data_IF_859048591301
#
_entry.id   IF_859048591301
#
_cell.length_a   1.000
_cell.length_b   1.000
_cell.length_c   1.000
_cell.angle_alpha   90.00
_cell.angle_beta   90.00
_cell.angle_gamma   90.00
#
_symmetry.space_group_name_H-M   'P 1'
#
loop_
_entity.id
_entity.type
_entity.pdbx_description
1 polymer ?
#
# COMPACT_ATOMS: atom_id res chain seq x y z
N UNK A 1 -37.04 3.51 4.72
CA UNK A 1 -35.58 3.02 4.14
C UNK A 1 -35.11 5.05 3.82
N UNK A 2 -33.59 4.91 4.35
CA UNK A 2 -32.97 6.02 4.30
C UNK A 2 -32.44 6.00 3.17
N UNK A 3 -32.90 6.52 1.65
CA UNK A 3 -32.77 6.94 0.31
C UNK A 3 -31.51 7.90 0.92
N UNK A 4 -30.06 7.56 0.10
CA UNK A 4 -28.71 8.20 -0.20
C UNK A 4 -29.16 9.47 -1.00
N UNK A 5 -28.44 10.52 -0.83
CA UNK A 5 -28.42 12.10 -1.96
C UNK A 5 -27.91 10.88 -3.52
N UNK A 6 -28.54 11.41 -4.45
CA UNK A 6 -27.59 11.17 -6.21
C UNK A 6 -26.07 11.57 -5.69
N UNK A 7 -25.47 10.73 -6.00
CA UNK A 7 -24.08 10.82 -6.57
C UNK A 7 -23.20 11.01 -4.63
N UNK A 8 -23.53 10.20 -3.92
CA UNK A 8 -23.35 9.86 -2.52
C UNK A 8 -22.19 8.96 -2.98
N UNK A 9 -20.88 8.51 -2.40
CA UNK A 9 -19.70 7.99 -2.30
C UNK A 9 -19.91 7.03 -1.72
N UNK A 10 -19.88 5.63 -1.49
CA UNK A 10 -20.19 4.34 -0.81
C UNK A 10 -18.93 3.27 -1.67
N UNK A 11 -18.38 2.98 -0.53
CA UNK A 11 -16.98 2.27 -1.20
C UNK A 11 -16.30 1.35 0.21
N UNK A 12 -15.31 0.95 -0.07
CA UNK A 12 -14.47 0.19 0.86
C UNK A 12 -12.83 1.18 0.81
N UNK A 13 -12.09 0.86 1.46
CA UNK A 13 -10.92 1.51 2.09
C UNK A 13 -9.97 0.37 2.63
N UNK A 14 -8.27 0.50 2.19
CA UNK A 14 -7.67 -0.22 2.14
C UNK A 14 -5.88 -0.05 2.51
N UNK A 15 -5.28 -0.10 3.06
CA UNK A 15 -3.89 0.25 3.19
C UNK A 15 -2.95 -0.67 2.72
N UNK A 16 -1.83 -0.18 1.61
CA UNK A 16 -0.98 -0.94 1.15
C UNK A 16 -0.25 -2.35 1.86
N UNK A 17 0.58 -1.67 2.71
CA UNK A 17 1.41 -2.60 3.60
C UNK A 17 0.31 -4.00 4.01
N UNK A 18 -1.21 -3.54 4.31
CA UNK A 18 -2.28 -4.82 4.80
C UNK A 18 -2.50 -5.32 3.43
N UNK A 19 -2.83 -4.98 2.30
CA UNK A 19 -2.84 -6.18 1.24
C UNK A 19 -2.36 -6.46 0.17
N UNK A 20 -1.62 -5.63 -0.39
CA UNK A 20 -0.36 -5.18 -1.46
C UNK A 20 0.46 -6.81 -1.14
N UNK A 21 1.26 -7.14 -0.26
CA UNK A 21 1.99 -7.90 0.12
C UNK A 21 3.75 -7.32 -0.38
N UNK A 22 4.45 -8.53 0.08
CA UNK A 22 5.80 -7.97 -0.30
C UNK A 22 6.49 -6.62 -0.03
N UNK A 23 5.96 -6.07 0.89
CA UNK A 23 6.41 -4.94 1.21
C UNK A 23 7.92 -4.37 1.91
N UNK A 24 8.76 -5.09 1.49
CA UNK A 24 10.03 -5.36 2.40
C UNK A 24 11.00 -4.36 2.58
N UNK A 25 10.71 -3.38 1.60
CA UNK A 25 11.31 -1.88 1.89
C UNK A 25 10.75 -0.75 2.61
N UNK A 26 9.44 -1.13 3.18
CA UNK A 26 8.73 0.29 3.97
C UNK A 26 9.61 -0.46 5.56
N UNK A 27 9.59 1.12 6.32
CA UNK A 27 9.47 0.68 7.37
C UNK A 27 8.95 0.42 8.41
N UNK A 28 7.59 0.11 8.03
CA UNK A 28 6.83 -0.99 8.84
C UNK A 28 7.01 -2.25 8.86
N UNK A 29 7.68 -3.11 7.15
CA UNK A 29 8.20 -4.33 7.52
C UNK A 29 9.12 -4.56 8.11
N UNK A 30 10.21 -3.39 8.21
CA UNK A 30 11.15 -3.55 9.21
C UNK A 30 10.89 -3.84 10.81
N UNK A 31 10.18 -2.70 10.94
CA UNK A 31 9.60 -2.91 12.22
C UNK A 31 9.14 -4.00 12.98
N UNK A 32 8.05 -4.32 12.62
CA UNK A 32 6.94 -5.97 12.37
C UNK A 32 7.41 -6.80 13.69
N UNK A 33 9.06 -7.40 13.43
CA UNK A 33 9.40 -7.87 14.04
C UNK A 33 9.32 -7.56 15.39
N UNK A 34 9.84 -6.73 15.67
CA UNK A 34 10.06 -5.17 17.22
C UNK A 34 8.69 -5.37 17.72
N UNK A 35 7.40 -5.55 16.84
CA UNK A 35 5.94 -5.41 17.79
C UNK A 35 5.41 -6.53 18.44
N UNK A 36 4.91 -6.17 19.80
CA UNK A 36 5.11 -7.56 20.38
C UNK A 36 3.11 -8.52 19.79
N UNK A 37 3.45 -9.15 19.90
CA UNK A 37 2.10 -10.02 19.26
C UNK A 37 1.99 -9.75 17.61
N UNK A 38 2.46 -8.58 17.05
CA UNK A 38 2.58 -8.52 15.27
C UNK A 38 2.97 -9.90 14.92
N UNK A 39 1.70 -10.46 14.07
CA UNK A 39 2.38 -11.17 13.01
C UNK A 39 2.65 -10.72 11.75
N UNK A 40 3.77 -11.39 10.82
CA UNK A 40 4.02 -10.66 9.88
C UNK A 40 3.12 -10.40 8.67
N UNK A 41 3.67 -9.78 7.86
CA UNK A 41 2.63 -8.87 6.91
C UNK A 41 2.62 -10.05 5.56
N UNK A 42 3.66 -10.16 5.36
CA UNK A 42 3.93 -11.70 4.32
C UNK A 42 4.05 -11.57 3.13
N UNK A 43 3.13 -12.06 2.16
CA UNK A 43 2.33 -11.29 1.00
C UNK A 43 0.90 -11.34 0.81
N UNK A 44 0.35 -11.13 2.35
CA UNK A 44 -0.76 -10.38 2.73
C UNK A 44 -1.87 -11.09 2.12
N UNK A 45 -3.01 -10.51 1.31
CA UNK A 45 -3.85 -11.17 0.43
C UNK A 45 -3.54 -10.81 -1.24
N UNK A 46 -2.24 -10.48 -1.37
CA UNK A 46 -1.42 -10.16 -2.75
C UNK A 46 -2.10 -8.95 -3.55
N UNK A 47 -2.85 -8.54 -3.14
CA UNK A 47 -3.75 -7.60 -4.07
C UNK A 47 -2.60 -6.82 -4.82
N UNK A 48 -1.55 -6.57 -4.61
CA UNK A 48 -0.92 -6.12 -5.46
C UNK A 48 -0.70 -6.77 -7.23
N UNK A 49 -1.22 -8.26 -7.52
CA UNK A 49 -1.17 -8.65 -8.75
C UNK A 49 -2.23 -9.04 -8.66
N UNK A 50 -3.27 -9.12 -7.92
CA UNK A 50 -4.83 -9.05 -7.76
C UNK A 50 -5.62 -8.43 -7.74
N UNK A 51 -5.37 -7.15 -8.31
CA UNK A 51 -5.69 -5.88 -8.25
C UNK A 51 -6.88 -5.95 -9.39
N UNK A 52 -6.86 -6.54 -10.66
CA UNK A 52 -7.92 -6.83 -11.18
C UNK A 52 -9.05 -7.64 -10.50
N UNK A 53 -8.87 -8.85 -9.97
CA UNK A 53 -10.81 -9.06 -9.51
C UNK A 53 -10.82 -8.68 -8.21
N UNK A 54 -10.34 -7.98 -7.11
CA UNK A 54 -10.28 -7.11 -6.28
C UNK A 54 -11.38 -5.63 -6.74
N UNK A 55 -10.69 -5.16 -7.88
CA UNK A 55 -12.09 -4.17 -8.66
C UNK A 55 -13.50 -4.77 -9.12
N UNK A 56 -13.25 -5.80 -9.35
CA UNK A 56 -14.59 -6.72 -10.29
C UNK A 56 -15.24 -7.11 -8.81
N UNK A 57 -14.73 -7.37 -7.53
CA UNK A 57 -15.26 -7.54 -5.92
C UNK A 57 -15.93 -6.29 -5.80
N UNK A 58 -14.99 -5.42 -6.21
CA UNK A 58 -15.78 -3.94 -5.48
C UNK A 58 -16.88 -3.67 -6.23
N UNK A 59 -16.83 -3.80 -7.52
CA UNK A 59 -17.97 -3.59 -8.64
C UNK A 59 -19.58 -4.40 -8.24
N UNK A 60 -19.20 -5.98 -8.15
CA UNK A 60 -19.78 -6.64 -7.90
C UNK A 60 -20.80 -6.71 -6.58
N UNK A 61 -20.35 -5.81 -5.83
CA UNK A 61 -20.72 -5.46 -4.29
C UNK A 61 -21.39 -4.04 -4.47
N UNK A 62 -21.61 -3.61 -5.87
CA UNK A 62 -22.44 -2.02 -5.68
C UNK A 62 -21.50 -1.14 -5.11
N UNK A 63 -20.28 -1.05 -5.20
CA UNK A 63 -19.54 -0.05 -4.66
C UNK A 63 -19.09 1.04 -5.59
N UNK A 64 -18.95 2.11 -5.46
CA UNK A 64 -19.39 3.10 -6.28
C UNK A 64 -18.03 4.16 -6.07
N UNK A 65 -16.98 3.79 -4.77
CA UNK A 65 -15.68 4.37 -4.63
C UNK A 65 -14.64 3.47 -3.78
N UNK A 66 -13.86 3.45 -4.29
CA UNK A 66 -12.48 2.68 -3.74
C UNK A 66 -11.03 3.96 -3.00
N UNK A 67 -11.26 3.70 -2.16
CA UNK A 67 -9.64 4.44 -1.21
C UNK A 67 -8.71 3.43 -0.89
N UNK A 68 -7.76 3.03 -1.83
CA UNK A 68 -6.37 2.67 -1.37
C UNK A 68 -5.24 3.51 -1.26
N UNK A 69 -4.03 3.37 -0.48
CA UNK A 69 -3.15 3.87 -0.37
C UNK A 69 -2.08 3.62 -1.74
N UNK A 70 -0.76 4.61 -1.68
CA UNK A 70 0.54 4.14 -2.70
C UNK A 70 1.17 3.70 -1.62
N UNK A 71 1.97 2.22 -1.60
CA UNK A 71 3.26 2.49 -0.94
C UNK A 71 4.50 3.21 -1.65
N UNK A 72 5.10 4.12 -0.73
CA UNK A 72 5.89 4.88 -0.59
C UNK A 72 7.53 4.12 -0.89
N UNK A 73 7.64 3.26 -0.30
CA UNK A 73 8.72 2.56 -0.51
C UNK A 73 8.81 1.33 -1.62
N UNK A 74 7.97 1.41 -2.50
CA UNK A 74 7.69 1.06 -3.89
C UNK A 74 7.90 1.93 -5.18
N UNK A 75 8.16 3.26 -4.52
CA UNK A 75 8.12 4.85 -5.66
C UNK A 75 9.50 5.73 -5.23
N UNK A 76 9.88 5.67 -4.20
CA UNK A 76 11.13 6.01 -3.31
C UNK A 76 12.93 5.61 -3.94
N UNK A 77 13.38 5.45 -4.19
CA UNK A 77 14.63 4.63 -4.70
C UNK A 77 15.27 4.37 -2.92
N UNK A 78 16.26 3.44 -2.46
CA UNK A 78 16.83 3.29 -1.46
C UNK A 78 17.23 4.37 -1.08
N UNK A 79 17.27 4.51 0.45
CA UNK A 79 18.15 5.61 0.63
C UNK A 79 19.50 6.00 1.04
N UNK A 80 20.22 4.83 -0.29
CA UNK A 80 21.74 4.66 -0.62
C UNK A 80 21.91 5.43 -1.79
N UNK A 81 20.53 5.40 -2.96
CA UNK A 81 20.51 6.00 -4.15
C UNK A 81 20.16 7.62 -4.26
N UNK A 82 20.18 8.05 -3.16
CA UNK A 82 19.89 9.61 -3.30
C UNK A 82 21.43 10.02 -3.25
N UNK A 83 21.44 10.40 -4.26
CA UNK A 83 22.92 11.35 -4.28
C UNK A 83 22.75 12.93 -4.47
N UNK A 84 22.84 13.57 -3.43
CA UNK A 84 22.56 14.96 -3.41
C UNK A 84 23.20 15.51 -4.36
N UNK A 85 22.94 16.15 -5.16
CA UNK A 85 23.39 17.02 -5.85
C UNK A 85 24.39 17.85 -5.19
N UNK A 86 25.71 17.66 -6.06
CA UNK A 86 26.92 18.40 -5.22
C UNK A 86 27.89 17.92 -4.00
N UNK A 87 27.33 16.51 -3.67
CA UNK A 87 28.01 15.32 -2.98
C UNK A 87 29.58 15.50 -3.41
N UNK A 88 30.56 15.64 -2.81
CA UNK A 88 31.96 15.40 -2.79
C UNK A 88 31.98 14.03 -3.40
N UNK A 89 32.65 13.91 -4.58
CA UNK A 89 33.53 12.19 -4.88
C UNK A 89 34.35 12.35 -3.67
N UNK A 90 33.96 11.51 -2.66
CA UNK A 90 35.42 10.58 -2.26
C UNK A 90 35.99 9.98 -2.87
N UNK A 91 36.67 10.15 -3.73
CA UNK A 91 37.76 9.29 -4.80
C UNK A 91 38.89 8.54 -3.85
N UNK A 92 38.48 6.68 -4.65
CA UNK A 92 39.67 6.48 -3.89
C UNK A 92 40.83 6.53 -4.92
#
# INVERSE_FOLDING_TARGET
>A
MTELIPGFLWGASTAPHQIEGNNVNSDWWANEPHMPGMARSGDAVDSYHRYPEDMRLLADAGLNSYRFGIEWALSSPPRDTYRRPNSPTTGG
#
